data_IF_367941309753
#
_entry.id   IF_367941309753
#
_cell.length_a   1.000
_cell.length_b   1.000
_cell.length_c   1.000
_cell.angle_alpha   90.00
_cell.angle_beta   90.00
_cell.angle_gamma   90.00
#
_symmetry.space_group_name_H-M   'P 1'
#
loop_
_entity.id
_entity.type
_entity.pdbx_description
1 polymer ?
2 non-polymer ?
3 non-polymer ?
4 non-polymer ?
5 non-polymer ?
6 water ?
#
# COMPACT_ATOMS: atom_id res chain seq x y z
N UNK A 3 19.39 -0.52 -11.26
CA UNK A 3 18.61 0.67 -10.93
C UNK A 3 17.59 0.99 -12.03
N UNK A 4 16.64 0.08 -12.22
CA UNK A 4 15.58 0.27 -13.21
C UNK A 4 14.31 0.78 -12.55
N UNK A 5 13.92 0.13 -11.46
CA UNK A 5 12.78 0.59 -10.66
C UNK A 5 13.07 0.46 -9.17
N UNK A 6 12.49 1.37 -8.40
CA UNK A 6 12.43 1.23 -6.96
C UNK A 6 11.02 0.77 -6.61
N UNK A 7 10.94 -0.33 -5.87
CA UNK A 7 9.67 -0.94 -5.55
C UNK A 7 9.40 -0.91 -4.06
N UNK A 8 8.21 -0.45 -3.69
CA UNK A 8 7.78 -0.41 -2.29
C UNK A 8 6.62 -1.40 -2.12
N UNK A 9 6.78 -2.34 -1.20
CA UNK A 9 5.73 -3.30 -0.91
C UNK A 9 5.10 -2.98 0.45
N UNK A 10 3.79 -2.83 0.48
CA UNK A 10 3.07 -2.55 1.72
C UNK A 10 2.25 -3.77 2.12
N UNK A 11 2.58 -4.36 3.28
CA UNK A 11 1.82 -5.46 3.85
C UNK A 11 0.82 -4.92 4.87
N UNK A 12 -0.40 -5.44 4.88
CA UNK A 12 -1.40 -4.93 5.81
C UNK A 12 -2.18 -6.01 6.59
N UNK A 13 -1.96 -7.28 6.24
CA UNK A 13 -2.65 -8.38 6.92
C UNK A 13 -2.33 -8.43 8.41
N UNK A 14 -3.29 -8.89 9.20
CA UNK A 14 -3.06 -9.11 10.62
C UNK A 14 -2.76 -10.58 10.95
N UNK A 15 -2.64 -11.44 9.93
CA UNK A 15 -2.38 -12.86 10.18
C UNK A 15 -0.93 -13.27 10.05
N UNK A 16 -0.04 -12.28 9.99
CA UNK A 16 1.41 -12.53 10.05
C UNK A 16 1.89 -13.53 8.98
N UNK A 17 2.67 -14.54 9.37
CA UNK A 17 3.24 -15.44 8.37
C UNK A 17 2.21 -16.41 7.77
N UNK A 18 1.08 -16.60 8.45
CA UNK A 18 0.01 -17.46 7.96
C UNK A 18 -0.86 -16.71 6.95
N UNK A 19 -0.60 -15.43 6.81
CA UNK A 19 -1.39 -14.59 5.91
C UNK A 19 -1.28 -15.01 4.45
N UNK A 20 -2.42 -15.22 3.81
CA UNK A 20 -2.46 -15.45 2.37
C UNK A 20 -1.86 -14.27 1.62
N UNK A 21 -2.23 -13.05 2.00
CA UNK A 21 -1.73 -11.93 1.20
C UNK A 21 -0.25 -11.66 1.45
N UNK A 22 0.24 -11.92 2.65
CA UNK A 22 1.69 -11.84 2.89
C UNK A 22 2.49 -12.89 2.13
N UNK A 23 1.97 -14.11 2.06
CA UNK A 23 2.60 -15.14 1.24
C UNK A 23 2.66 -14.69 -0.22
N UNK A 24 1.56 -14.15 -0.72
CA UNK A 24 1.52 -13.67 -2.10
C UNK A 24 2.51 -12.52 -2.30
N UNK A 25 2.57 -11.60 -1.34
CA UNK A 25 3.50 -10.49 -1.45
C UNK A 25 4.93 -11.00 -1.49
N UNK A 26 5.24 -12.04 -0.71
CA UNK A 26 6.58 -12.59 -0.68
C UNK A 26 6.91 -13.30 -2.00
N UNK A 27 5.92 -14.00 -2.57
CA UNK A 27 6.10 -14.60 -3.89
C UNK A 27 6.32 -13.52 -4.92
N UNK A 28 5.56 -12.44 -4.82
CA UNK A 28 5.73 -11.30 -5.73
C UNK A 28 7.18 -10.78 -5.67
N UNK A 29 7.66 -10.56 -4.47
CA UNK A 29 9.03 -10.07 -4.29
C UNK A 29 10.05 -11.02 -4.92
N UNK A 30 9.90 -12.32 -4.69
CA UNK A 30 10.82 -13.31 -5.26
C UNK A 30 10.80 -13.24 -6.79
N UNK A 31 9.60 -13.13 -7.36
CA UNK A 31 9.44 -13.15 -8.81
C UNK A 31 9.95 -11.86 -9.44
N UNK A 32 9.69 -10.75 -8.77
CA UNK A 32 10.17 -9.46 -9.25
C UNK A 32 11.69 -9.43 -9.25
N UNK A 33 12.30 -9.91 -8.16
CA UNK A 33 13.75 -9.98 -8.03
C UNK A 33 14.35 -10.79 -9.18
N UNK A 34 13.71 -11.90 -9.51
CA UNK A 34 14.19 -12.78 -10.55
C UNK A 34 14.09 -12.14 -11.93
N UNK A 35 13.02 -11.40 -12.16
CA UNK A 35 12.78 -10.80 -13.47
C UNK A 35 13.49 -9.46 -13.64
N UNK A 36 13.80 -8.81 -12.53
CA UNK A 36 14.37 -7.47 -12.54
C UNK A 36 15.51 -7.36 -11.53
N UNK A 37 16.62 -8.03 -11.82
CA UNK A 37 17.71 -8.20 -10.85
C UNK A 37 18.25 -6.90 -10.24
N UNK A 38 18.27 -5.83 -11.02
CA UNK A 38 18.83 -4.57 -10.54
C UNK A 38 17.92 -3.71 -9.67
N UNK A 39 16.65 -4.07 -9.55
CA UNK A 39 15.69 -3.25 -8.84
C UNK A 39 15.86 -3.27 -7.31
N UNK A 40 15.62 -2.12 -6.69
CA UNK A 40 15.68 -1.99 -5.24
C UNK A 40 14.31 -2.12 -4.61
N UNK A 41 14.09 -3.23 -3.92
CA UNK A 41 12.81 -3.48 -3.28
C UNK A 41 12.91 -3.16 -1.79
N UNK A 42 11.92 -2.44 -1.27
CA UNK A 42 11.76 -2.32 0.17
C UNK A 42 10.35 -2.67 0.58
N UNK A 43 10.20 -3.08 1.84
CA UNK A 43 8.94 -3.61 2.34
C UNK A 43 8.60 -2.90 3.63
N UNK A 44 7.37 -2.42 3.73
CA UNK A 44 6.87 -1.84 4.97
C UNK A 44 5.67 -2.66 5.42
N UNK A 45 5.80 -3.30 6.58
CA UNK A 45 4.72 -4.11 7.14
C UNK A 45 3.91 -3.25 8.11
N UNK A 46 2.71 -2.89 7.69
CA UNK A 46 1.85 -1.96 8.43
C UNK A 46 1.17 -2.62 9.64
N UNK A 47 1.31 -3.93 9.76
CA UNK A 47 0.89 -4.61 10.98
C UNK A 47 2.04 -4.73 11.98
N UNK A 48 3.24 -5.02 11.47
CA UNK A 48 4.38 -5.21 12.35
C UNK A 48 4.84 -3.87 12.93
N UNK A 49 4.63 -2.80 12.17
CA UNK A 49 4.94 -1.46 12.64
C UNK A 49 3.70 -0.60 12.46
N UNK A 50 2.77 -0.67 13.43
CA UNK A 50 1.46 -0.05 13.20
C UNK A 50 1.53 1.46 13.05
N UNK A 51 0.69 1.97 12.17
CA UNK A 51 0.49 3.41 11.98
C UNK A 51 -0.66 3.84 12.89
N UNK A 52 -0.50 4.98 13.60
CA UNK A 52 -1.57 5.37 14.54
C UNK A 52 -2.88 5.72 13.82
N UNK A 53 -3.98 5.56 14.56
CA UNK A 53 -5.30 6.01 14.12
C UNK A 53 -5.38 7.53 14.01
N UNK A 54 -5.96 7.99 12.92
CA UNK A 54 -6.21 9.41 12.74
C UNK A 54 -7.30 9.82 13.70
N UNK A 55 -6.94 10.56 14.74
CA UNK A 55 -7.91 11.07 15.69
C UNK A 55 -7.92 12.61 15.70
N UNK A 56 -8.63 13.21 16.64
CA UNK A 56 -8.72 14.66 16.66
C UNK A 56 -7.37 15.32 16.85
N UNK A 57 -6.55 14.72 17.71
CA UNK A 57 -5.22 15.24 17.96
C UNK A 57 -4.34 15.12 16.73
N UNK A 58 -4.33 13.95 16.09
CA UNK A 58 -3.43 13.77 14.95
C UNK A 58 -3.88 14.53 13.70
N UNK A 59 -5.17 14.71 13.49
CA UNK A 59 -5.61 15.42 12.29
C UNK A 59 -5.09 16.86 12.33
N UNK A 60 -5.00 17.41 13.55
CA UNK A 60 -4.48 18.77 13.71
C UNK A 60 -3.00 18.86 13.39
N UNK A 61 -2.27 17.77 13.64
CA UNK A 61 -0.83 17.72 13.38
C UNK A 61 -0.50 17.72 11.90
N UNK A 62 -1.47 17.29 11.07
CA UNK A 62 -1.20 17.06 9.66
C UNK A 62 -1.55 18.26 8.79
N UNK A 63 -2.15 19.27 9.40
CA UNK A 63 -2.48 20.49 8.68
C UNK A 63 -1.60 21.64 9.17
N UNK A 64 -1.32 22.61 8.29
CA UNK A 64 -0.52 23.76 8.73
C UNK A 64 -1.16 24.40 9.94
N UNK A 65 -0.40 24.67 10.99
CA UNK A 65 -0.96 25.35 12.16
C UNK A 65 -0.09 26.49 12.65
N UNK A 66 1.20 26.21 12.82
CA UNK A 66 2.11 27.18 13.38
C UNK A 66 2.10 27.20 14.91
N UNK A 67 1.31 26.34 15.52
CA UNK A 67 1.25 26.27 16.98
C UNK A 67 2.24 25.22 17.50
N UNK A 68 2.53 25.26 18.79
CA UNK A 68 3.28 24.15 19.40
C UNK A 68 2.42 22.89 19.32
N UNK A 69 3.07 21.75 19.11
CA UNK A 69 2.36 20.48 18.96
C UNK A 69 2.71 19.52 20.09
N UNK A 70 1.78 18.64 20.47
CA UNK A 70 2.10 17.64 21.48
C UNK A 70 3.16 16.70 20.93
N UNK A 71 3.86 15.99 21.82
CA UNK A 71 4.82 15.00 21.31
C UNK A 71 4.18 14.00 20.34
N UNK A 72 2.98 13.50 20.63
CA UNK A 72 2.38 12.55 19.69
C UNK A 72 1.99 13.21 18.36
N UNK A 73 1.63 14.49 18.40
CA UNK A 73 1.38 15.24 17.17
C UNK A 73 2.66 15.39 16.36
N UNK A 74 3.75 15.77 17.02
CA UNK A 74 5.03 15.90 16.33
C UNK A 74 5.42 14.59 15.69
N UNK A 75 5.21 13.50 16.43
CA UNK A 75 5.59 12.18 15.97
C UNK A 75 4.74 11.78 14.75
N UNK A 76 3.46 12.13 14.76
CA UNK A 76 2.58 11.79 13.64
C UNK A 76 2.92 12.61 12.40
N UNK A 77 3.26 13.88 12.60
CA UNK A 77 3.64 14.73 11.48
C UNK A 77 4.93 14.19 10.84
N UNK A 78 5.90 13.83 11.68
CA UNK A 78 7.15 13.26 11.17
C UNK A 78 6.91 11.93 10.47
N UNK A 79 6.02 11.12 11.02
CA UNK A 79 5.70 9.82 10.42
C UNK A 79 5.05 10.01 9.06
N UNK A 80 4.06 10.89 9.01
CA UNK A 80 3.37 11.20 7.77
C UNK A 80 4.39 11.67 6.72
N UNK A 81 5.25 12.60 7.10
CA UNK A 81 6.26 13.09 6.17
C UNK A 81 7.15 11.95 5.66
N UNK A 82 7.54 11.07 6.57
CA UNK A 82 8.38 9.93 6.21
C UNK A 82 7.67 9.01 5.22
N UNK A 83 6.41 8.68 5.51
CA UNK A 83 5.65 7.77 4.66
C UNK A 83 5.45 8.39 3.27
N UNK A 84 5.18 9.69 3.23
CA UNK A 84 4.99 10.39 1.96
C UNK A 84 6.29 10.44 1.16
N UNK A 85 7.40 10.76 1.82
CA UNK A 85 8.70 10.75 1.15
C UNK A 85 9.02 9.37 0.57
N UNK A 86 8.68 8.33 1.32
CA UNK A 86 8.89 6.97 0.89
C UNK A 86 8.09 6.65 -0.37
N UNK A 87 6.82 7.08 -0.38
CA UNK A 87 5.96 6.86 -1.51
C UNK A 87 6.51 7.59 -2.73
N UNK A 88 6.90 8.84 -2.56
CA UNK A 88 7.44 9.63 -3.65
C UNK A 88 8.76 9.09 -4.19
N UNK A 89 9.52 8.41 -3.33
CA UNK A 89 10.84 7.90 -3.71
C UNK A 89 10.76 6.61 -4.53
N UNK A 90 9.60 5.95 -4.50
CA UNK A 90 9.45 4.67 -5.20
C UNK A 90 8.63 4.78 -6.48
N UNK A 91 8.88 3.87 -7.41
CA UNK A 91 8.27 3.93 -8.75
C UNK A 91 7.10 2.97 -8.84
N UNK A 92 7.24 1.83 -8.19
CA UNK A 92 6.23 0.79 -8.21
C UNK A 92 5.77 0.54 -6.79
N UNK A 93 4.47 0.68 -6.55
CA UNK A 93 3.90 0.58 -5.23
C UNK A 93 3.01 -0.66 -5.19
N UNK A 94 3.42 -1.65 -4.42
CA UNK A 94 2.68 -2.90 -4.34
C UNK A 94 1.95 -2.92 -3.02
N UNK A 95 0.63 -3.02 -3.08
CA UNK A 95 -0.16 -2.92 -1.85
C UNK A 95 -0.95 -4.19 -1.64
N UNK A 96 -0.64 -4.89 -0.54
CA UNK A 96 -1.38 -6.09 -0.19
C UNK A 96 -2.59 -5.67 0.64
N UNK A 97 -3.78 -5.83 0.07
CA UNK A 97 -4.99 -5.30 0.70
C UNK A 97 -6.10 -6.36 0.75
N UNK A 98 -5.98 -7.30 1.69
CA UNK A 98 -7.07 -8.27 1.87
C UNK A 98 -8.35 -7.60 2.36
N UNK A 99 -9.50 -8.17 2.04
CA UNK A 99 -10.79 -7.65 2.48
C UNK A 99 -11.12 -8.11 3.90
N UNK A 100 -11.32 -7.15 4.80
CA UNK A 100 -11.76 -7.45 6.15
C UNK A 100 -13.08 -6.76 6.41
N UNK A 101 -14.13 -7.55 6.60
CA UNK A 101 -15.46 -7.03 6.87
C UNK A 101 -15.88 -6.00 5.83
N UNK A 102 -15.66 -6.36 4.56
CA UNK A 102 -16.07 -5.57 3.39
C UNK A 102 -15.30 -4.27 3.20
N UNK A 103 -14.19 -4.11 3.94
CA UNK A 103 -13.35 -2.92 3.86
C UNK A 103 -11.89 -3.38 3.73
N UNK A 104 -10.97 -2.43 3.66
CA UNK A 104 -9.56 -2.76 3.75
C UNK A 104 -9.17 -2.93 5.22
N UNK A 105 -8.02 -3.56 5.47
CA UNK A 105 -7.60 -3.61 6.87
C UNK A 105 -7.37 -2.21 7.43
N UNK A 106 -7.67 -2.04 8.72
CA UNK A 106 -7.41 -0.77 9.38
C UNK A 106 -5.93 -0.41 9.29
N UNK A 107 -5.06 -1.43 9.27
CA UNK A 107 -3.61 -1.21 9.18
C UNK A 107 -3.27 -0.40 7.94
N UNK A 108 -3.96 -0.69 6.83
CA UNK A 108 -3.74 0.04 5.59
C UNK A 108 -4.47 1.38 5.61
N UNK A 109 -5.67 1.40 6.17
CA UNK A 109 -6.44 2.64 6.26
C UNK A 109 -5.68 3.70 7.04
N UNK A 110 -5.01 3.33 8.12
CA UNK A 110 -4.25 4.31 8.90
C UNK A 110 -3.11 4.89 8.08
N UNK A 111 -2.50 4.06 7.25
CA UNK A 111 -1.47 4.52 6.31
C UNK A 111 -2.07 5.54 5.33
N UNK A 112 -3.20 5.21 4.73
CA UNK A 112 -3.88 6.15 3.86
C UNK A 112 -4.20 7.49 4.56
N UNK A 113 -4.62 7.43 5.83
CA UNK A 113 -5.01 8.64 6.55
C UNK A 113 -3.79 9.48 6.89
N UNK A 114 -2.60 8.88 6.88
CA UNK A 114 -1.38 9.67 7.09
C UNK A 114 -0.85 10.25 5.77
N UNK A 115 -1.09 9.57 4.66
CA UNK A 115 -0.53 10.05 3.39
C UNK A 115 -1.44 10.98 2.60
N UNK A 116 -2.74 10.95 2.88
CA UNK A 116 -3.67 11.85 2.20
C UNK A 116 -3.68 13.21 2.89
N UNK A 117 -2.86 14.13 2.40
CA UNK A 117 -2.75 15.44 3.03
C UNK A 117 -2.79 16.56 2.01
N UNK A 118 -3.75 17.47 2.16
CA UNK A 118 -3.92 18.54 1.23
C UNK A 118 -2.69 19.43 1.23
N UNK A 119 -2.24 19.78 0.03
CA UNK A 119 -1.05 20.60 -0.14
C UNK A 119 0.21 19.76 -0.24
N UNK A 120 0.10 18.47 0.00
CA UNK A 120 1.28 17.60 -0.01
C UNK A 120 1.15 16.47 -1.03
N UNK A 121 0.11 15.66 -0.91
CA UNK A 121 -0.10 14.60 -1.89
C UNK A 121 -1.25 14.87 -2.85
N UNK A 122 -2.01 15.93 -2.57
CA UNK A 122 -2.96 16.48 -3.52
C UNK A 122 -3.10 17.96 -3.21
N UNK A 123 -3.60 18.72 -4.17
CA UNK A 123 -3.87 20.13 -3.90
C UNK A 123 -5.03 20.60 -4.74
N UNK A 124 -5.71 21.63 -4.25
CA UNK A 124 -6.79 22.23 -5.01
C UNK A 124 -6.25 23.29 -5.94
N UNK A 125 -6.74 23.27 -7.18
CA UNK A 125 -6.39 24.27 -8.17
C UNK A 125 -7.69 24.95 -8.62
N UNK A 126 -7.56 25.94 -9.50
CA UNK A 126 -8.75 26.62 -10.02
C UNK A 126 -9.64 25.64 -10.80
N UNK A 127 -9.06 24.53 -11.23
CA UNK A 127 -9.80 23.51 -11.98
C UNK A 127 -9.97 22.21 -11.21
N UNK A 128 -10.21 22.33 -9.90
CA UNK A 128 -10.45 21.15 -9.08
C UNK A 128 -9.20 20.57 -8.47
N UNK A 129 -9.36 19.49 -7.70
CA UNK A 129 -8.20 18.87 -7.05
C UNK A 129 -7.33 18.14 -8.06
N UNK A 130 -6.04 18.07 -7.77
CA UNK A 130 -5.10 17.29 -8.58
C UNK A 130 -4.16 16.56 -7.66
N UNK A 131 -3.82 15.34 -8.04
CA UNK A 131 -2.88 14.54 -7.27
C UNK A 131 -1.45 14.97 -7.49
N UNK A 132 -0.64 14.84 -6.45
CA UNK A 132 0.77 15.24 -6.50
C UNK A 132 1.74 14.06 -6.44
N UNK A 133 1.21 12.83 -6.37
CA UNK A 133 2.03 11.62 -6.39
C UNK A 133 1.97 11.06 -7.81
N UNK A 134 2.86 11.57 -8.65
CA UNK A 134 2.79 11.33 -10.09
C UNK A 134 3.85 10.35 -10.55
N UNK A 135 3.60 9.74 -11.71
CA UNK A 135 4.54 8.84 -12.35
C UNK A 135 4.67 7.49 -11.70
N UNK A 136 3.66 7.08 -10.93
CA UNK A 136 3.70 5.82 -10.21
C UNK A 136 2.91 4.70 -10.87
N UNK A 137 3.30 3.48 -10.56
CA UNK A 137 2.56 2.29 -10.94
C UNK A 137 2.17 1.57 -9.67
N UNK A 138 0.89 1.30 -9.47
CA UNK A 138 0.43 0.60 -8.28
C UNK A 138 -0.13 -0.76 -8.64
N UNK A 139 0.31 -1.77 -7.90
CA UNK A 139 -0.14 -3.15 -8.08
C UNK A 139 -0.81 -3.54 -6.77
N UNK A 140 -2.07 -3.92 -6.84
CA UNK A 140 -2.84 -4.24 -5.65
C UNK A 140 -3.06 -5.75 -5.58
N UNK A 141 -2.61 -6.36 -4.48
CA UNK A 141 -2.81 -7.78 -4.23
C UNK A 141 -4.00 -7.91 -3.28
N UNK A 142 -5.12 -8.41 -3.78
CA UNK A 142 -6.30 -8.49 -2.96
C UNK A 142 -7.06 -9.81 -3.14
N UNK A 143 -8.23 -9.87 -2.54
CA UNK A 143 -9.07 -11.05 -2.52
C UNK A 143 -10.44 -10.58 -2.97
N UNK A 144 -11.27 -11.49 -3.48
CA UNK A 144 -12.62 -11.14 -3.91
C UNK A 144 -13.64 -12.14 -3.35
N UNK A 145 -14.91 -11.75 -3.36
CA UNK A 145 -15.98 -12.59 -2.84
C UNK A 145 -17.11 -12.75 -3.85
N UNK A 154 -18.12 -6.39 -4.04
CA UNK A 154 -16.76 -5.88 -3.86
C UNK A 154 -16.70 -4.37 -4.08
N UNK A 155 -16.62 -3.63 -2.98
CA UNK A 155 -16.53 -2.16 -3.05
C UNK A 155 -15.11 -1.66 -2.74
N UNK A 156 -14.29 -2.56 -2.19
CA UNK A 156 -12.90 -2.25 -1.88
C UNK A 156 -12.12 -1.84 -3.13
N UNK A 157 -12.37 -2.54 -4.23
CA UNK A 157 -11.64 -2.26 -5.46
C UNK A 157 -11.89 -0.86 -6.02
N UNK A 158 -13.16 -0.48 -6.24
CA UNK A 158 -13.37 0.90 -6.73
C UNK A 158 -12.89 1.96 -5.73
N UNK A 159 -12.95 1.66 -4.45
CA UNK A 159 -12.45 2.59 -3.44
C UNK A 159 -10.95 2.78 -3.58
N UNK A 160 -10.21 1.69 -3.70
CA UNK A 160 -8.78 1.80 -3.89
C UNK A 160 -8.42 2.59 -5.16
N UNK A 161 -9.15 2.35 -6.24
CA UNK A 161 -8.88 3.09 -7.47
C UNK A 161 -9.15 4.58 -7.28
N UNK A 162 -10.23 4.90 -6.59
CA UNK A 162 -10.61 6.30 -6.33
C UNK A 162 -9.60 6.99 -5.45
N UNK A 163 -9.24 6.37 -4.34
CA UNK A 163 -8.29 6.97 -3.41
C UNK A 163 -6.93 7.18 -4.07
N UNK A 164 -6.39 6.15 -4.69
CA UNK A 164 -5.08 6.26 -5.33
C UNK A 164 -5.14 7.29 -6.47
N UNK A 165 -6.24 7.32 -7.20
CA UNK A 165 -6.38 8.29 -8.28
C UNK A 165 -6.36 9.72 -7.75
N UNK A 166 -6.98 9.93 -6.60
CA UNK A 166 -7.08 11.25 -6.01
C UNK A 166 -5.70 11.82 -5.69
N UNK A 167 -4.78 10.95 -5.28
CA UNK A 167 -3.42 11.42 -5.00
C UNK A 167 -2.51 11.38 -6.22
N UNK A 168 -3.06 10.98 -7.37
CA UNK A 168 -2.33 11.06 -8.62
C UNK A 168 -1.96 9.76 -9.32
N UNK A 169 -2.29 8.63 -8.71
CA UNK A 169 -1.93 7.33 -9.27
C UNK A 169 -3.09 6.77 -10.09
N UNK A 170 -2.96 6.83 -11.40
CA UNK A 170 -3.97 6.27 -12.30
C UNK A 170 -3.61 4.88 -12.84
N UNK A 171 -2.33 4.55 -12.85
CA UNK A 171 -1.90 3.21 -13.25
C UNK A 171 -2.06 2.30 -12.04
N UNK A 172 -3.26 1.73 -11.91
CA UNK A 172 -3.59 0.88 -10.78
C UNK A 172 -4.03 -0.47 -11.34
N UNK A 173 -3.33 -1.52 -10.91
CA UNK A 173 -3.50 -2.86 -11.47
C UNK A 173 -3.88 -3.83 -10.35
N UNK A 174 -5.04 -4.46 -10.46
CA UNK A 174 -5.51 -5.34 -9.40
C UNK A 174 -5.24 -6.79 -9.72
N UNK A 175 -4.81 -7.54 -8.71
CA UNK A 175 -4.60 -8.98 -8.79
C UNK A 175 -5.45 -9.62 -7.72
N UNK A 176 -6.27 -10.60 -8.10
CA UNK A 176 -7.16 -11.28 -7.16
C UNK A 176 -6.65 -12.70 -6.88
N UNK A 177 -6.27 -12.95 -5.63
CA UNK A 177 -5.80 -14.27 -5.21
C UNK A 177 -6.94 -15.26 -5.25
N UNK A 178 -7.18 -15.85 -6.42
CA UNK A 178 -8.28 -16.79 -6.58
C UNK A 178 -8.01 -18.08 -5.83
N UNK A 179 -7.70 -17.97 -4.55
CA UNK A 179 -7.47 -19.13 -3.71
C UNK A 179 -6.00 -19.42 -3.45
N UNK A 180 -5.13 -18.86 -4.28
CA UNK A 180 -3.70 -19.11 -4.15
C UNK A 180 -3.14 -18.74 -2.78
N UNK A 181 -2.46 -19.70 -2.14
CA UNK A 181 -1.90 -19.52 -0.81
C UNK A 181 -2.97 -19.33 0.26
N UNK A 182 -4.10 -20.01 0.11
CA UNK A 182 -5.21 -19.91 1.05
C UNK A 182 -4.88 -20.57 2.40
N UNK A 183 -4.44 -21.82 2.36
CA UNK A 183 -4.16 -22.57 3.56
C UNK A 183 -3.26 -23.77 3.29
N UNK A 184 -3.27 -24.75 4.23
CA UNK A 184 -2.45 -25.95 4.17
C UNK A 184 -2.22 -26.45 2.74
N UNK A 185 -0.96 -26.60 2.34
CA UNK A 185 -0.65 -26.91 0.95
C UNK A 185 0.70 -27.61 0.80
N UNK A 186 0.72 -28.71 0.05
CA UNK A 186 1.97 -29.40 -0.27
C UNK A 186 3.01 -28.39 -0.73
N UNK A 187 4.26 -28.59 -0.35
CA UNK A 187 5.32 -27.64 -0.68
C UNK A 187 5.49 -27.44 -2.20
N UNK A 188 5.95 -26.25 -2.57
CA UNK A 188 6.12 -25.78 -3.96
C UNK A 188 4.83 -25.37 -4.71
N UNK A 189 3.65 -25.80 -4.24
CA UNK A 189 2.42 -25.57 -4.99
C UNK A 189 1.92 -24.12 -5.00
N UNK A 190 1.84 -23.50 -3.82
CA UNK A 190 1.38 -22.12 -3.78
C UNK A 190 2.31 -21.24 -4.61
N UNK A 191 3.61 -21.50 -4.51
CA UNK A 191 4.60 -20.72 -5.24
C UNK A 191 4.41 -20.83 -6.75
N UNK A 192 4.16 -22.02 -7.24
CA UNK A 192 3.94 -22.23 -8.68
C UNK A 192 2.64 -21.56 -9.12
N UNK A 193 1.59 -21.72 -8.34
CA UNK A 193 0.32 -21.09 -8.66
C UNK A 193 0.47 -19.57 -8.65
N UNK A 194 1.26 -19.06 -7.72
CA UNK A 194 1.52 -17.62 -7.65
C UNK A 194 2.30 -17.13 -8.88
N UNK A 195 3.20 -17.95 -9.41
CA UNK A 195 3.96 -17.55 -10.61
C UNK A 195 3.01 -17.33 -11.77
N UNK A 196 2.05 -18.23 -11.92
CA UNK A 196 1.02 -18.09 -12.95
C UNK A 196 0.20 -16.83 -12.70
N UNK A 197 -0.24 -16.64 -11.46
CA UNK A 197 -1.08 -15.49 -11.10
C UNK A 197 -0.41 -14.14 -11.37
N UNK A 198 0.86 -14.03 -10.99
CA UNK A 198 1.55 -12.75 -10.97
C UNK A 198 2.34 -12.50 -12.25
N UNK A 199 2.25 -13.43 -13.19
CA UNK A 199 3.05 -13.37 -14.41
C UNK A 199 2.84 -12.03 -15.14
N UNK A 200 1.59 -11.62 -15.23
CA UNK A 200 1.26 -10.39 -15.97
C UNK A 200 1.89 -9.16 -15.33
N UNK A 201 1.68 -8.97 -14.03
CA UNK A 201 2.18 -7.75 -13.39
C UNK A 201 3.71 -7.74 -13.24
N UNK A 202 4.32 -8.92 -13.11
CA UNK A 202 5.77 -8.96 -12.96
C UNK A 202 6.47 -8.68 -14.30
N UNK A 203 5.95 -9.26 -15.37
CA UNK A 203 6.52 -9.04 -16.69
C UNK A 203 6.21 -7.63 -17.18
X LIG B 1 -1.42 -31.20 1.22
X LIG B 1 -0.98 -30.74 2.45
X LIG B 1 -1.63 -29.88 3.04
X LIG B 1 0.17 -31.23 3.00
X LIG B 1 0.92 -32.19 2.34
X LIG B 1 1.95 -32.63 2.84
X LIG B 1 0.47 -32.66 1.11
X LIG B 1 1.20 -33.61 0.43
X LIG B 1 0.76 -34.08 -0.79
X LIG B 1 1.49 -35.04 -1.48
X LIG B 1 1.05 -35.53 -2.71
X LIG B 1 1.83 -36.58 -3.43
X LIG B 1 -0.13 -35.02 -3.27
X LIG B 1 -0.59 -35.54 -4.60
X LIG B 1 -0.85 -34.04 -2.59
X LIG B 1 -0.42 -33.58 -1.35
X LIG B 1 -1.14 -32.60 -0.67
X LIG B 1 -0.70 -32.16 0.55
X LIG B 1 -2.41 -32.05 -1.24
X LIG B 1 -2.13 -30.93 -2.23
X LIG B 1 -1.42 -29.90 -1.58
X LIG B 1 -3.41 -30.31 -2.75
X LIG B 1 -4.32 -30.15 -1.68
X LIG B 1 -4.07 -31.14 -3.85
X LIG B 1 -3.25 -32.23 -4.24
X LIG B 1 -4.29 -30.21 -5.02
X LIG B 1 -5.07 -30.81 -6.01
X LIG B 1 -5.74 -29.87 -7.11
X LIG B 1 -4.63 -29.21 -7.91
X LIG B 1 -6.62 -30.68 -8.03
X LIG B 1 -6.55 -28.80 -6.41
X LIG C 1 -12.93 -12.23 3.04
X LIG C 1 -13.95 -11.72 2.27
X LIG C 1 -14.10 -12.14 1.13
X LIG C 1 -14.81 -10.73 2.75
X LIG C 1 -14.63 -10.26 4.04
X LIG C 1 -15.39 -9.36 4.45
X LIG C 1 -13.60 -10.77 4.81
X LIG C 1 -13.41 -10.32 6.10
X LIG C 1 -12.38 -10.82 6.86
X LIG C 1 -12.23 -10.33 8.14
X LIG C 1 -11.20 -10.81 8.94
X LIG C 1 -11.04 -10.26 10.34
X LIG C 1 -10.34 -11.79 8.45
X LIG C 1 -9.23 -12.30 9.32
X LIG C 1 -10.50 -12.27 7.15
X LIG C 1 -11.53 -11.80 6.36
X LIG C 1 -11.72 -12.26 5.07
X LIG C 1 -12.74 -11.75 4.31
X LIG C 1 -10.82 -13.29 4.46
X LIG C 1 -9.59 -12.56 3.87
X LIG C 1 -9.91 -11.47 3.05
X LIG C 1 -8.76 -13.52 3.02
X LIG C 1 -8.07 -14.37 3.91
X LIG C 1 -7.78 -12.72 2.13
X LIG C 1 -7.67 -13.30 0.85
X LIG C 1 -6.40 -12.67 2.75
X LIG C 1 -6.49 -12.28 4.12
X LIG C 1 -5.12 -12.42 4.95
X LIG C 1 -5.14 -11.44 6.09
X LIG C 1 -4.95 -13.85 5.41
X LIG C 1 -3.98 -12.03 4.03
X LIG D 1 -14.99 -3.35 -10.38
X LIG D 1 -15.28 -2.04 -10.05
X LIG D 1 -16.42 -1.73 -9.68
X LIG D 1 -14.30 -1.07 -10.12
X LIG D 1 -13.02 -1.40 -10.53
X LIG D 1 -12.17 -0.51 -10.58
X LIG D 1 -12.72 -2.71 -10.88
X LIG D 1 -11.44 -3.06 -11.29
X LIG D 1 -11.18 -4.38 -11.63
X LIG D 1 -9.89 -4.72 -12.04
X LIG D 1 -9.61 -6.04 -12.38
X LIG D 1 -8.23 -6.43 -12.84
X LIG D 1 -10.61 -7.00 -12.32
X LIG D 1 -10.28 -8.42 -12.69
X LIG D 1 -11.88 -6.66 -11.90
X LIG D 1 -12.17 -5.34 -11.56
X LIG D 1 -13.44 -5.00 -11.15
X LIG D 1 -13.72 -3.69 -10.80
X LIG D 1 -14.53 -6.03 -11.05
X LIG D 1 -15.12 -6.39 -12.40
X LIG E 1 -2.61 -0.10 23.48
X LIG E 1 -2.10 -0.18 22.20
X LIG E 1 -2.16 -1.38 21.51
X LIG E 1 -0.94 -1.82 20.78
X LIG E 1 -0.57 -3.15 20.91
X LIG E 1 0.75 -3.52 20.72
X LIG E 1 1.31 -3.46 19.35
X LIG E 1 2.68 -3.42 19.20
X LIG E 1 3.24 -3.91 18.04
X LIG E 1 2.51 -5.01 17.37
X LIG E 1 3.18 -5.76 16.43
X LIG E 1 2.52 -6.81 15.80
X LIG E 1 2.71 -8.20 16.35
X LIG E 1 3.97 -8.53 16.82
X LIG E 1 4.21 -9.84 17.25
X LIG E 1 4.32 -10.06 18.72
X LIG E 1 3.15 -10.05 19.46
X LIG E 1 3.22 -10.02 20.83
X LIG E 1 2.61 -11.16 21.58
X LIG E 1 1.56 -10.90 22.43
X LIG E 1 1.02 -11.93 23.18
X LIG E 1 0.22 -12.96 22.46
X LIG E 1 -0.59 -12.53 21.43
X LIG E 1 -1.41 -13.44 20.79
X LIG E 1 -0.84 -14.14 19.60
X LIG E 1 -1.48 -13.94 18.40
X LIG E 1 -0.81 -14.24 17.23
X LIG E 1 -0.45 -15.66 16.99
X LIG E 1 0.73 -15.91 16.32
X LIG E 1 1.29 -17.17 16.38
X LIG E 1 0.39 -18.34 16.22
X LIG E 1 0.94 -19.51 15.73
X LIG F 1 3.06 -24.19 0.72
X LIG F 1 2.24 -23.25 1.39
X LIG F 1 2.92 -23.97 -0.78
X LIG F 1 1.91 -24.80 -1.27
X LIG F 1 4.23 -24.23 -1.50
X LIG F 1 4.65 -23.07 -2.19
X LIG G 1 -15.54 0.22 0.69
X LIG G 1 -16.05 1.25 -0.03
X LIG G 1 -15.75 2.42 0.58
X LIG G 1 -15.06 2.13 1.70
X LIG G 1 -14.92 0.75 1.77
#
# INVERSE_FOLDING_TARGET
SNAMSKVLVLKSSILATSSQSNQLADFFVEQWQAAHAGDQITVRDLAAQPIPVLDGELVGALRPSGTALTPRQQEALALSDELIAELQANDVIVIAAPMYNFNIPTQLKNYFDMIARAGVTFRYTEKGPEGLVTGKRAIILTSRGGIHKDTPTDLVVPYLRLFLGFIGITDVEFVFAEGIAYGPEVATKAQADAKTLLAQVVAA
FMN N1 C2 O2 N3 C4 O4 C4A N5 C5A C6 C7 C7M C8 C8M C9 C9A N10 C10 C1' C2' O2' C3' O3' C4' O4' C5' O5' P O1P O2P O3P
FMN N1 C2 O2 N3 C4 O4 C4A N5 C5A C6 C7 C7M C8 C8M C9 C9A N10 C10 C1' C2' O2' C3' O3' C4' O4' C5' O5' P O1P O2P O3P
FMN N1 C2 O2 N3 C4 O4 C4A N5 C5A C6 C7 C7M C8 C8M C9 C9A N10 C10 C1' C2'
12P C35 O34 C33 C32 O31 C30 C29 O28 C27 C26 O25 C24 C23 O22 C21 C20 O19 C18 C17 O16 C15 C14 O13 C12 C11 O10 C9 C8 O7 C6 C5 O4
GOL C1 O1 C2 O2 C3 O3
IMD N1 C2 N3 C4 C5
#
